data_IF_476408643180
#
_entry.id   IF_476408643180
#
_cell.length_a   1.000
_cell.length_b   1.000
_cell.length_c   1.000
_cell.angle_alpha   90.00
_cell.angle_beta   90.00
_cell.angle_gamma   90.00
#
_symmetry.space_group_name_H-M   'P 1'
#
loop_
_entity.id
_entity.type
_entity.pdbx_description
1 polymer ?
#
# COMPACT_ATOMS: atom_id res chain seq x y z
N UNK A 1 -12.18 -1.69 20.21
CA UNK A 1 -11.00 -0.33 20.63
C UNK A 1 -10.51 -0.09 19.25
N UNK A 2 -10.56 1.35 19.35
CA UNK A 2 -9.83 2.09 17.97
C UNK A 2 -8.73 1.93 18.45
N UNK A 3 -7.52 1.83 17.84
CA UNK A 3 -6.20 2.36 17.81
C UNK A 3 -6.21 3.11 17.18
N UNK A 4 -6.43 4.39 17.22
CA UNK A 4 -5.44 5.63 16.34
C UNK A 4 -4.53 5.44 15.61
N UNK A 5 -4.95 4.48 14.65
CA UNK A 5 -3.72 3.94 13.35
C UNK A 5 -3.86 5.91 12.47
N UNK A 6 -3.56 6.85 13.37
CA UNK A 6 -3.44 7.92 12.30
C UNK A 6 -2.44 7.39 11.06
N UNK A 7 -2.78 7.15 10.02
CA UNK A 7 -2.06 7.45 8.71
C UNK A 7 -1.81 8.31 8.45
N UNK A 8 -0.53 8.89 7.39
CA UNK A 8 0.06 10.21 7.40
C UNK A 8 -0.26 10.11 5.46
N UNK A 9 -0.48 10.93 4.56
CA UNK A 9 -0.43 10.48 3.24
C UNK A 9 1.15 10.71 2.71
N UNK A 10 1.53 9.96 1.85
CA UNK A 10 3.28 9.35 1.46
C UNK A 10 3.69 8.23 2.47
N UNK A 11 3.13 8.16 3.02
CA UNK A 11 3.32 6.79 4.15
C UNK A 11 3.12 5.43 3.36
N UNK A 12 4.28 4.46 3.91
CA UNK A 12 3.84 3.39 3.58
C UNK A 12 3.02 2.24 4.16
N UNK A 13 2.07 1.36 3.54
CA UNK A 13 1.29 0.70 4.29
C UNK A 13 1.13 -0.59 3.56
N UNK A 14 0.86 -1.52 4.47
CA UNK A 14 0.46 -2.90 3.76
C UNK A 14 -1.08 -3.21 4.37
N UNK A 15 -1.58 -3.46 2.87
CA UNK A 15 -2.93 -4.83 2.83
C UNK A 15 -3.05 -6.18 3.38
N UNK A 16 -3.75 -5.89 4.30
CA UNK A 16 -3.70 -7.44 5.50
C UNK A 16 -4.42 -8.25 4.84
N UNK A 17 -5.60 -7.82 3.34
CA UNK A 17 -6.00 -8.59 2.87
C UNK A 17 -5.56 -8.81 1.40
N UNK A 18 -5.20 -7.96 0.38
CA UNK A 18 -4.35 -8.45 -0.32
C UNK A 18 -2.83 -8.85 -0.70
N UNK A 19 -2.33 -8.84 0.46
CA UNK A 19 -0.95 -8.55 1.31
C UNK A 19 0.00 -8.25 0.11
N UNK A 20 -0.15 -7.05 0.15
CA UNK A 20 0.99 -5.91 -1.18
C UNK A 20 1.08 -4.86 -0.24
N UNK A 21 2.19 -4.57 -0.34
CA UNK A 21 2.82 -3.34 0.07
C UNK A 21 2.63 -1.89 -0.92
N UNK A 22 2.16 -0.56 -0.08
CA UNK A 22 1.91 0.35 -1.47
C UNK A 22 1.95 1.65 -0.53
N UNK A 23 2.05 2.49 -0.87
CA UNK A 23 2.06 4.08 -0.36
C UNK A 23 1.19 4.78 -0.43
N UNK A 24 0.12 5.26 0.43
CA UNK A 24 -0.92 5.92 0.64
C UNK A 24 -0.45 7.51 0.37
N UNK A 25 -1.78 7.90 -0.55
CA UNK A 25 -1.80 9.57 -1.77
C UNK A 25 -2.88 10.14 -1.03
N UNK A 26 -3.39 9.41 -0.19
CA UNK A 26 -5.09 10.19 0.35
C UNK A 26 -5.88 9.35 1.34
N UNK A 27 -6.25 9.90 2.61
CA UNK A 27 -7.61 9.03 3.24
C UNK A 27 -8.77 10.11 3.43
N UNK A 28 -10.15 9.27 3.52
CA UNK A 28 -11.35 10.02 3.56
C UNK A 28 -11.11 9.43 5.47
N UNK A 29 -10.99 10.34 6.34
CA UNK A 29 -11.54 10.49 7.91
C UNK A 29 -12.92 10.19 7.83
N UNK A 30 -13.98 10.45 7.00
CA UNK A 30 -15.58 10.30 7.06
C UNK A 30 -15.85 8.62 7.14
N UNK A 31 -15.43 8.03 5.86
CA UNK A 31 -15.94 6.23 5.36
C UNK A 31 -14.73 5.96 6.06
N UNK A 32 -13.57 6.47 6.10
CA UNK A 32 -12.14 5.34 6.60
C UNK A 32 -11.89 4.67 5.78
N UNK A 33 -12.09 5.19 4.35
CA UNK A 33 -11.79 5.00 3.35
C UNK A 33 -9.85 5.27 2.91
N UNK A 34 -8.86 4.57 2.30
CA UNK A 34 -7.69 5.22 1.65
C UNK A 34 -7.31 4.99 0.22
N UNK A 35 -6.18 5.83 -0.16
CA UNK A 35 -6.28 5.66 -1.62
C UNK A 35 -4.90 5.25 -1.96
N UNK A 36 -4.66 4.10 -1.85
CA UNK A 36 -3.35 3.38 -1.76
C UNK A 36 -2.82 2.92 -3.39
N UNK A 37 -1.30 3.51 -4.03
CA UNK A 37 -0.61 2.90 -4.82
C UNK A 37 0.07 1.70 -4.46
N UNK A 38 0.12 0.55 -5.53
CA UNK A 38 0.56 -0.71 -4.94
C UNK A 38 2.18 -0.37 -5.55
N UNK A 39 3.05 -0.94 -4.49
CA UNK A 39 4.51 -0.99 -5.14
C UNK A 39 5.15 -1.95 -6.19
N UNK A 40 4.28 -3.05 -6.00
CA UNK A 40 4.47 -4.18 -7.33
C UNK A 40 3.65 -3.76 -8.21
N UNK A 41 2.87 -3.38 -9.12
CA UNK A 41 2.16 -2.83 -10.16
C UNK A 41 1.81 -1.79 -10.56
N UNK A 42 2.16 -0.73 -9.34
CA UNK A 42 1.71 0.85 -9.60
C UNK A 42 0.32 0.70 -9.58
N UNK A 43 -0.50 -0.09 -9.43
CA UNK A 43 -1.90 0.14 -9.48
C UNK A 43 -3.03 0.96 -8.14
N UNK A 44 -3.39 1.64 -8.11
CA UNK A 44 -3.97 2.37 -7.49
C UNK A 44 -5.47 1.99 -7.02
N UNK A 45 -5.89 1.81 -6.03
CA UNK A 45 -6.79 1.12 -5.17
C UNK A 45 -7.48 2.11 -3.87
N UNK A 46 -8.82 1.82 -3.73
CA UNK A 46 -9.60 2.42 -2.71
C UNK A 46 -9.69 1.07 -1.44
N UNK A 47 -8.88 1.13 -0.50
CA UNK A 47 -9.09 0.10 0.76
C UNK A 47 -9.57 0.52 2.34
N UNK A 48 -10.06 -0.06 2.83
CA UNK A 48 -10.59 0.61 4.33
C UNK A 48 -9.43 0.88 5.02
N UNK A 49 -9.33 1.77 6.01
CA UNK A 49 -8.35 1.83 6.89
C UNK A 49 -8.02 0.56 8.03
N UNK A 50 -9.42 -0.18 8.47
CA UNK A 50 -9.15 -1.36 8.85
C UNK A 50 -8.55 -2.19 8.06
N UNK A 51 -8.06 -2.42 7.33
CA UNK A 51 -7.26 -3.56 6.53
C UNK A 51 -6.35 -3.02 5.95
N UNK A 52 -5.76 -1.52 6.70
CA UNK A 52 -4.39 -1.47 6.57
C UNK A 52 -3.49 -1.75 7.77
N UNK A 53 -2.08 -1.22 7.88
CA UNK A 53 -1.61 -0.84 8.74
C UNK A 53 0.17 -0.42 8.13
N UNK A 54 0.96 -0.21 8.94
CA UNK A 54 2.05 0.82 8.41
C UNK A 54 3.05 -0.66 7.97
N UNK A 55 3.05 -0.40 7.04
CA UNK A 55 4.26 -1.16 6.10
C UNK A 55 5.82 -1.64 6.95
N UNK A 56 6.44 -2.81 7.21
CA UNK A 56 7.57 -2.84 7.62
C UNK A 56 8.45 -2.83 6.26
N UNK A 57 9.58 -2.55 6.64
CA UNK A 57 10.83 -2.57 5.79
C UNK A 57 10.46 -3.58 4.80
N UNK A 58 10.72 -4.59 5.34
CA UNK A 58 11.06 -6.04 5.04
C UNK A 58 9.70 -6.08 3.61
N UNK A 59 8.81 -5.94 3.84
CA UNK A 59 7.06 -6.13 3.25
C UNK A 59 7.58 -4.87 1.61
N UNK A 60 8.02 -3.83 2.50
CA UNK A 60 8.74 -2.50 0.81
C UNK A 60 9.23 -2.94 0.10
N UNK A 61 10.19 -3.85 0.75
CA UNK A 61 11.67 -4.06 -0.06
C UNK A 61 10.95 -5.15 -0.70
N UNK A 62 10.24 -6.27 -0.66
CA UNK A 62 9.43 -7.86 -1.47
C UNK A 62 8.63 -6.94 -1.97
N UNK A 63 7.70 -6.01 -1.97
CA UNK A 63 6.79 -5.73 -2.90
C UNK A 63 7.51 -5.04 -4.27
N UNK A 64 8.71 -4.60 -4.09
CA UNK A 64 9.44 -3.52 -5.51
C UNK A 64 9.72 -4.41 -6.35
N UNK A 65 10.37 -5.76 -5.64
CA UNK A 65 10.63 -6.93 -6.27
C UNK A 65 9.99 -7.49 -7.41
N UNK A 66 8.35 -6.93 -8.01
CA UNK A 66 7.53 -7.65 -8.40
C UNK A 66 8.25 -6.88 -10.48
N UNK A 67 8.61 -8.26 -10.85
CA UNK A 67 8.13 -7.20 -12.57
C UNK A 67 9.56 -6.41 -12.89
N UNK A 68 10.41 -6.73 -12.80
CA UNK A 68 11.69 -6.85 -14.05
C UNK A 68 11.20 -7.57 -15.17
N UNK A 69 10.24 -6.83 -15.71
CA UNK A 69 10.05 -7.25 -17.14
C UNK A 69 11.59 -7.57 -17.78
N UNK A 70 11.87 -8.69 -18.46
CA UNK A 70 13.13 -9.63 -19.20
C UNK A 70 13.54 -8.37 -20.26
N UNK A 71 14.11 -7.45 -20.20
CA UNK A 71 14.75 -6.78 -21.66
C UNK A 71 14.95 -8.09 -23.10
N UNK A 72 13.38 -7.59 -23.63
CA UNK A 72 13.72 -8.81 -25.13
C UNK A 72 14.86 -7.93 -25.87
N UNK A 73 15.79 -8.33 -25.90
CA UNK A 73 16.89 -7.71 -26.88
C UNK A 73 16.28 -8.55 -28.59
N UNK A 74 15.89 -7.30 -28.80
CA UNK A 74 15.31 -7.50 -30.80
C UNK A 74 16.57 -7.29 -31.38
#
# INVERSE_FOLDING_TARGET
MNQNKRFVVGQHVFSLELKRAGQLLGMSTRDGTCIVRFTDSGEVQEIQDSELRVASWEEIRKSGKSTRLPAQNG
#
